data_IF_280547135725
#
_entry.id   IF_280547135725
#
_cell.length_a   1.000
_cell.length_b   1.000
_cell.length_c   1.000
_cell.angle_alpha   90.00
_cell.angle_beta   90.00
_cell.angle_gamma   90.00
#
_symmetry.space_group_name_H-M   'P 1'
#
loop_
_entity.id
_entity.type
_entity.pdbx_description
1 polymer ?
#
# COMPACT_ATOMS: atom_id res chain seq x y z
N UNK A 1 46.86 55.77 -48.27
CA UNK A 1 45.91 54.61 -48.74
C UNK A 1 46.66 53.21 -48.57
N UNK A 2 46.08 52.14 -48.29
CA UNK A 2 44.94 51.80 -47.23
C UNK A 2 45.00 50.70 -46.49
N UNK A 3 45.06 50.90 -45.10
CA UNK A 3 45.31 49.64 -44.16
C UNK A 3 44.00 49.08 -44.33
N UNK A 4 44.89 47.49 -45.07
CA UNK A 4 43.69 46.74 -45.10
C UNK A 4 43.18 45.91 -43.29
N UNK A 5 42.40 46.31 -42.51
CA UNK A 5 41.75 45.69 -41.27
C UNK A 5 41.27 44.22 -41.89
N UNK A 6 41.79 43.22 -41.35
CA UNK A 6 41.32 41.98 -40.97
C UNK A 6 40.49 41.86 -39.96
N UNK A 7 38.90 41.70 -40.15
CA UNK A 7 38.35 41.55 -39.26
C UNK A 7 37.93 39.91 -38.97
N UNK A 8 38.42 39.50 -37.52
CA UNK A 8 38.31 38.04 -37.48
C UNK A 8 37.02 38.20 -37.19
N UNK A 9 35.73 37.58 -38.07
CA UNK A 9 34.49 37.31 -37.61
C UNK A 9 34.81 36.15 -37.20
N UNK A 10 35.33 36.01 -35.56
CA UNK A 10 34.81 34.53 -35.00
C UNK A 10 33.45 34.31 -34.63
N UNK A 11 32.75 34.09 -35.78
CA UNK A 11 31.71 33.21 -35.64
C UNK A 11 31.60 31.72 -34.33
N UNK A 12 31.44 32.21 -33.22
CA UNK A 12 31.39 31.64 -31.75
C UNK A 12 30.25 30.42 -31.94
N UNK A 13 30.43 29.01 -32.91
CA UNK A 13 29.18 28.26 -32.98
C UNK A 13 29.57 27.32 -31.75
N UNK A 14 28.37 28.03 -30.99
CA UNK A 14 28.30 27.47 -29.57
C UNK A 14 27.84 25.92 -29.68
N UNK A 15 29.25 25.46 -28.93
CA UNK A 15 29.61 23.95 -28.50
C UNK A 15 27.93 23.02 -28.55
N UNK A 16 28.17 21.79 -29.07
CA UNK A 16 27.07 21.20 -28.94
C UNK A 16 26.57 20.81 -27.50
N UNK A 17 25.31 20.87 -26.82
CA UNK A 17 25.33 20.35 -25.83
C UNK A 17 26.18 19.02 -25.13
N UNK A 18 25.92 18.22 -26.33
CA UNK A 18 26.99 16.81 -25.98
C UNK A 18 28.03 16.94 -25.56
N UNK A 19 28.82 18.12 -26.31
CA UNK A 19 30.17 18.51 -25.91
C UNK A 19 30.40 19.09 -24.47
N UNK A 20 29.65 19.45 -23.96
CA UNK A 20 29.61 20.27 -22.84
C UNK A 20 29.17 19.17 -21.80
N UNK A 21 28.41 18.27 -21.58
CA UNK A 21 28.13 17.25 -20.61
C UNK A 21 29.12 16.21 -20.71
N UNK A 22 29.93 16.16 -21.90
CA UNK A 22 31.32 15.43 -21.49
C UNK A 22 30.17 13.85 -21.54
N UNK A 23 31.15 12.70 -22.38
CA UNK A 23 30.86 10.98 -21.97
C UNK A 23 29.90 10.87 -20.98
N UNK A 24 28.74 10.26 -20.94
CA UNK A 24 27.97 9.85 -19.90
C UNK A 24 28.62 8.35 -19.54
N UNK A 25 29.16 9.02 -18.01
CA UNK A 25 29.46 7.45 -17.65
C UNK A 25 28.75 6.90 -17.18
N UNK A 26 29.05 5.62 -18.08
CA UNK A 26 27.85 4.02 -17.06
C UNK A 26 27.83 4.46 -16.03
N UNK A 27 26.66 5.01 -16.00
CA UNK A 27 26.01 4.56 -14.15
C UNK A 27 26.48 3.40 -13.31
N UNK A 28 27.43 3.78 -12.38
CA UNK A 28 28.27 2.83 -11.64
C UNK A 28 26.87 2.69 -10.72
N UNK A 29 26.18 1.62 -10.25
CA UNK A 29 25.42 1.11 -9.28
C UNK A 29 25.85 1.94 -8.15
N UNK A 30 25.72 2.18 -7.24
CA UNK A 30 26.65 1.91 -6.21
C UNK A 30 25.71 0.92 -5.06
N UNK A 31 26.44 0.36 -4.42
CA UNK A 31 26.20 -0.70 -3.82
C UNK A 31 25.40 -0.29 -2.71
N UNK A 32 24.14 -0.05 -2.96
CA UNK A 32 23.05 0.00 -1.60
C UNK A 32 22.05 -0.93 -1.94
N UNK A 33 23.15 -2.20 -1.92
CA UNK A 33 21.99 -3.67 -1.41
C UNK A 33 20.67 -3.35 -1.16
N UNK A 34 20.24 -2.76 0.16
CA UNK A 34 19.12 -2.83 0.33
C UNK A 34 17.95 -1.58 0.27
N UNK A 35 18.29 -0.55 -1.14
CA UNK A 35 17.41 0.25 -1.82
C UNK A 35 17.03 0.34 -2.60
N UNK A 36 18.17 -0.93 -3.48
CA UNK A 36 18.01 -0.95 -5.00
C UNK A 36 16.35 -1.52 -5.34
N UNK A 37 15.21 -1.32 -5.76
CA UNK A 37 13.96 -1.76 -6.06
C UNK A 37 14.58 -2.80 -7.01
N UNK A 38 14.52 -4.34 -7.16
CA UNK A 38 14.90 -5.17 -8.16
C UNK A 38 13.69 -5.00 -9.55
N UNK A 39 14.22 -5.46 -10.32
CA UNK A 39 13.03 -5.23 -11.83
C UNK A 39 12.02 -6.20 -11.72
N UNK A 40 11.02 -5.72 -12.52
CA UNK A 40 9.61 -6.69 -12.73
C UNK A 40 10.27 -8.09 -12.71
N UNK A 41 9.38 -8.89 -11.89
CA UNK A 41 9.67 -10.57 -12.38
C UNK A 41 10.65 -11.29 -11.29
N UNK A 42 11.65 -10.04 -10.60
CA UNK A 42 12.62 -10.69 -9.43
C UNK A 42 11.90 -10.86 -8.64
N UNK A 43 11.97 -12.28 -7.20
CA UNK A 43 11.07 -11.68 -6.41
C UNK A 43 11.58 -11.30 -5.30
N UNK A 44 11.10 -10.92 -4.20
CA UNK A 44 11.37 -9.97 -3.28
C UNK A 44 11.05 -10.28 -1.97
N UNK A 45 11.33 -10.62 -0.86
CA UNK A 45 11.53 -11.26 0.43
C UNK A 45 10.98 -10.05 1.54
N UNK A 46 9.80 -9.92 2.42
CA UNK A 46 9.39 -8.88 2.85
C UNK A 46 9.98 -9.63 4.05
N UNK A 47 10.50 -9.35 5.08
CA UNK A 47 10.61 -9.66 6.40
C UNK A 47 9.11 -10.04 7.06
N UNK A 48 8.71 -10.90 8.01
CA UNK A 48 7.44 -10.24 9.24
C UNK A 48 7.72 -9.64 9.77
N UNK A 49 6.87 -9.08 10.57
CA UNK A 49 6.33 -7.81 12.01
C UNK A 49 6.96 -8.99 12.96
N UNK A 50 7.54 -8.35 13.95
CA UNK A 50 7.37 -8.77 15.08
C UNK A 50 6.28 -8.87 16.14
N UNK A 51 6.25 -10.72 16.09
CA UNK A 51 4.73 -11.15 16.63
C UNK A 51 4.10 -9.92 18.38
N UNK A 52 5.71 -10.01 19.16
CA UNK A 52 5.64 -9.60 20.12
C UNK A 52 4.90 -7.87 20.05
N UNK A 53 5.04 -7.23 19.04
CA UNK A 53 4.66 -6.31 18.81
C UNK A 53 3.32 -6.10 18.53
N UNK A 54 2.89 -6.77 17.82
CA UNK A 54 1.74 -6.98 17.30
C UNK A 54 0.40 -7.05 18.18
N UNK A 55 0.92 -7.76 19.51
CA UNK A 55 0.11 -8.02 20.69
C UNK A 55 0.01 -7.27 21.61
N UNK A 56 1.37 -6.65 21.66
CA UNK A 56 1.30 -5.30 23.01
C UNK A 56 2.08 -3.93 22.58
N UNK A 57 2.50 -3.71 21.29
CA UNK A 57 2.61 -2.47 21.09
C UNK A 57 1.77 -1.40 20.36
N UNK A 58 2.13 -0.32 20.75
CA UNK A 58 1.13 0.55 20.42
C UNK A 58 1.24 1.14 18.60
N UNK A 59 -0.21 1.59 18.33
CA UNK A 59 -0.06 1.86 16.85
C UNK A 59 1.27 2.01 16.11
N UNK A 60 1.70 3.53 16.93
CA UNK A 60 2.61 4.60 16.53
C UNK A 60 4.11 3.08 16.11
N UNK A 61 4.63 2.54 17.01
CA UNK A 61 5.52 1.80 16.70
C UNK A 61 5.47 0.10 15.82
N UNK A 62 4.29 0.20 16.26
CA UNK A 62 3.51 -1.07 14.57
C UNK A 62 3.65 -0.27 13.36
N UNK A 63 3.21 1.03 13.28
CA UNK A 63 3.12 1.52 12.45
C UNK A 63 4.83 2.01 11.41
N UNK A 64 5.81 2.20 12.88
CA UNK A 64 7.38 2.59 12.15
C UNK A 64 7.55 1.28 12.01
N UNK A 65 7.59 0.01 12.22
CA UNK A 65 8.22 -1.20 11.93
C UNK A 65 7.29 -1.59 10.21
N UNK A 66 6.13 -1.27 10.12
CA UNK A 66 5.78 -1.99 9.25
C UNK A 66 5.83 -0.80 7.74
N UNK A 67 6.15 0.75 8.23
CA UNK A 67 6.96 1.76 7.24
C UNK A 67 7.89 1.42 7.00
N UNK A 68 9.04 0.77 7.64
CA UNK A 68 10.47 0.01 7.70
C UNK A 68 10.12 -1.13 6.94
N UNK A 69 9.70 -1.66 6.88
CA UNK A 69 9.51 -3.05 6.21
C UNK A 69 9.08 -3.12 4.20
N UNK A 70 7.82 -2.00 4.61
CA UNK A 70 7.52 -1.85 3.38
C UNK A 70 8.66 -0.57 2.57
N UNK A 71 9.42 -0.05 3.23
CA UNK A 71 10.20 1.31 2.67
C UNK A 71 9.67 2.45 2.32
N UNK A 72 8.89 2.61 2.90
CA UNK A 72 7.85 3.96 3.09
C UNK A 72 8.35 5.09 4.07
N UNK A 73 8.52 6.20 3.26
CA UNK A 73 8.65 7.35 3.94
C UNK A 73 8.46 7.76 5.03
N UNK A 74 6.72 7.98 4.24
CA UNK A 74 5.94 8.70 5.18
C UNK A 74 5.66 7.92 6.54
N UNK A 75 5.83 7.35 7.68
CA UNK A 75 5.48 6.88 8.94
C UNK A 75 3.78 7.07 9.55
N UNK A 76 3.84 8.49 9.20
CA UNK A 76 2.66 8.98 9.55
C UNK A 76 1.67 8.54 9.10
N UNK A 77 1.74 8.38 7.68
CA UNK A 77 0.55 7.97 6.50
C UNK A 77 0.35 6.71 6.82
N UNK A 78 1.19 5.61 7.44
CA UNK A 78 0.93 4.08 7.63
C UNK A 78 0.37 4.02 8.87
N UNK A 79 0.88 4.66 9.92
CA UNK A 79 -0.20 5.23 11.12
C UNK A 79 -1.47 5.81 11.18
N UNK A 80 -1.74 6.64 10.14
CA UNK A 80 -3.11 6.89 9.77
C UNK A 80 -4.04 6.02 9.11
N UNK A 81 -3.09 5.07 8.10
CA UNK A 81 -3.98 3.94 7.85
C UNK A 81 -4.57 2.93 8.79
N UNK A 82 -3.79 2.65 9.47
CA UNK A 82 -3.60 1.92 11.09
C UNK A 82 -4.94 2.09 11.59
N UNK A 83 -4.98 3.39 11.99
CA UNK A 83 -6.24 4.08 12.71
C UNK A 83 -7.44 4.02 11.75
N UNK A 84 -7.71 4.33 10.33
CA UNK A 84 -8.59 4.09 9.92
C UNK A 84 -9.56 2.53 9.17
N UNK A 85 -8.34 1.81 9.00
CA UNK A 85 -8.60 0.49 8.90
C UNK A 85 -8.53 -0.69 9.60
N UNK A 86 -7.77 -0.10 10.88
CA UNK A 86 -7.16 -0.93 12.01
C UNK A 86 -6.14 -1.87 11.81
N UNK A 87 -5.26 -2.38 12.75
CA UNK A 87 -4.06 -3.48 12.33
C UNK A 87 -4.73 -4.33 11.66
N UNK A 88 -5.50 -5.65 12.30
CA UNK A 88 -6.08 -6.73 11.45
C UNK A 88 -5.91 -7.12 9.91
N UNK A 89 -6.62 -5.73 9.39
CA UNK A 89 -7.06 -5.47 7.93
C UNK A 89 -5.60 -4.85 7.34
N UNK A 90 -5.14 -3.91 8.16
CA UNK A 90 -3.64 -3.59 7.38
C UNK A 90 -2.69 -4.63 7.53
N UNK A 91 -2.55 -5.60 8.57
CA UNK A 91 -1.77 -7.00 8.53
C UNK A 91 -1.92 -7.54 7.47
N UNK A 92 -3.31 -8.12 6.99
CA UNK A 92 -3.83 -8.72 5.78
C UNK A 92 -3.53 -7.89 4.57
N UNK A 93 -3.11 -6.90 4.16
CA UNK A 93 -2.69 -6.13 3.34
C UNK A 93 -1.40 -6.36 3.05
N UNK A 94 -0.75 -6.14 4.65
CA UNK A 94 0.58 -6.62 4.28
C UNK A 94 0.98 -7.94 3.97
N UNK A 95 0.36 -9.09 4.31
CA UNK A 95 0.70 -10.06 3.92
C UNK A 95 0.18 -10.68 2.17
N UNK A 96 -0.33 -9.52 1.50
CA UNK A 96 -0.92 -9.77 0.37
C UNK A 96 0.25 -8.85 -0.32
N UNK A 97 0.69 -7.99 -0.31
CA UNK A 97 2.12 -7.14 -0.10
C UNK A 97 3.01 -8.27 -0.59
N UNK A 98 3.46 -8.75 0.87
CA UNK A 98 4.65 -10.01 0.66
C UNK A 98 4.09 -10.67 -0.35
N UNK A 99 2.97 -11.57 -0.85
CA UNK A 99 3.26 -12.42 -1.57
C UNK A 99 3.30 -11.97 -3.33
N UNK A 100 2.76 -10.68 -3.23
CA UNK A 100 2.73 -10.40 -4.88
C UNK A 100 4.72 -9.70 -4.99
N UNK A 101 4.89 -9.44 -3.51
CA UNK A 101 6.69 -9.11 -4.16
C UNK A 101 7.29 -10.38 -4.47
N UNK A 102 7.17 -11.33 -3.34
CA UNK A 102 7.80 -12.80 -3.47
C UNK A 102 7.57 -13.72 -5.18
N UNK A 103 6.12 -12.64 -5.84
CA UNK A 103 5.81 -13.82 -7.06
C UNK A 103 6.73 -12.71 -8.40
N UNK A 104 7.67 -11.72 -7.89
CA UNK A 104 8.13 -10.57 -8.58
C UNK A 104 7.57 -9.23 -9.01
N UNK A 105 6.97 -9.43 -7.75
CA UNK A 105 5.81 -7.54 -7.74
C UNK A 105 5.20 -7.24 -8.98
N UNK A 106 4.51 -5.98 -9.08
CA UNK A 106 3.91 -5.60 -9.81
C UNK A 106 4.24 -4.48 -10.17
N UNK A 107 3.40 -4.06 -11.70
CA UNK A 107 4.32 -2.61 -12.52
C UNK A 107 3.06 -1.66 -12.21
N UNK A 108 3.83 -0.17 -12.24
CA UNK A 108 2.31 0.33 -12.07
C UNK A 108 1.61 0.45 -13.66
N UNK A 109 0.49 1.17 -13.37
CA UNK A 109 -0.25 0.80 -14.17
C UNK A 109 0.08 1.68 -16.06
N UNK A 110 0.90 2.13 -16.00
CA UNK A 110 1.28 2.64 -17.25
C UNK A 110 2.57 1.81 -18.17
N UNK A 111 2.68 0.54 -16.99
CA UNK A 111 4.03 -0.47 -17.26
C UNK A 111 5.65 0.08 -17.36
N UNK A 112 5.62 1.46 -16.91
CA UNK A 112 7.28 2.22 -16.97
C UNK A 112 7.91 1.71 -15.81
N UNK A 113 7.58 1.41 -14.63
CA UNK A 113 8.51 0.65 -13.76
C UNK A 113 7.84 -0.51 -12.83
N UNK A 114 8.76 -0.79 -12.22
CA UNK A 114 7.99 -1.85 -11.12
C UNK A 114 7.51 -0.53 -9.79
N UNK A 115 6.70 -0.96 -8.99
CA UNK A 115 5.71 -0.66 -8.10
C UNK A 115 7.19 -1.12 -6.89
N UNK A 116 6.90 -0.06 -5.44
CA UNK A 116 7.64 -0.27 -4.26
C UNK A 116 6.73 -1.52 -3.82
N UNK A 117 7.14 -1.81 -2.63
CA UNK A 117 6.30 -2.63 -1.34
C UNK A 117 5.33 -1.43 -0.89
N UNK A 118 6.20 -0.06 -0.19
CA UNK A 118 4.57 0.40 0.12
C UNK A 118 3.60 1.30 -0.98
N UNK A 119 4.35 1.43 -1.65
CA UNK A 119 3.51 1.79 -3.34
C UNK A 119 2.17 0.22 -3.62
N UNK A 120 2.35 -0.30 -3.53
CA UNK A 120 1.64 -1.87 -3.91
C UNK A 120 0.65 -1.66 -2.38
N UNK A 121 1.48 -1.65 -1.01
CA UNK A 121 0.34 -1.84 -0.13
C UNK A 121 -0.34 -0.82 -0.39
N UNK A 122 -0.37 0.61 -0.44
CA UNK A 122 -1.46 1.76 -0.87
C UNK A 122 -2.34 1.45 -2.23
N UNK A 123 -1.77 0.86 -2.92
CA UNK A 123 -2.35 0.38 -4.03
C UNK A 123 -3.55 -0.24 -3.64
N UNK A 124 -2.98 -1.86 -3.31
CA UNK A 124 -3.99 -2.57 -2.63
C UNK A 124 -5.11 -2.54 -1.75
N UNK A 125 -5.41 -1.32 -0.66
CA UNK A 125 -5.92 -0.05 -0.12
C UNK A 125 -6.75 0.74 -0.91
N UNK A 126 -6.54 0.96 -1.70
CA UNK A 126 -7.03 2.15 -2.77
C UNK A 126 -8.11 0.77 -3.69
N UNK A 127 -7.60 -0.42 -4.29
CA UNK A 127 -8.21 -1.11 -4.67
C UNK A 127 -9.24 -1.91 -4.37
N UNK A 128 -8.87 -2.18 -2.66
CA UNK A 128 -9.93 -2.92 -1.70
C UNK A 128 -11.40 -2.38 -1.78
N UNK A 129 -12.46 -3.67 -2.14
CA UNK A 129 -14.08 -3.63 -2.23
C UNK A 129 -14.13 -4.23 -0.89
N UNK A 130 -13.70 -4.20 0.43
CA UNK A 130 -14.02 -4.52 1.42
C UNK A 130 -15.23 -3.80 2.18
N UNK A 131 -16.03 -3.99 2.55
CA UNK A 131 -17.69 -3.22 3.07
C UNK A 131 -16.97 -2.48 4.68
N UNK A 132 -16.04 -2.68 5.47
CA UNK A 132 -15.56 -2.51 6.38
C UNK A 132 -14.74 -1.51 6.37
N UNK A 133 -13.63 -1.14 4.78
CA UNK A 133 -12.96 -0.10 4.78
C UNK A 133 -14.09 1.40 4.02
N UNK A 134 -13.37 2.09 5.31
CA UNK A 134 -14.32 3.62 4.63
C UNK A 134 -13.16 4.14 3.72
N UNK A 135 -14.05 4.05 2.39
CA UNK A 135 -12.99 4.88 1.34
C UNK A 135 -13.35 6.07 1.32
N UNK A 136 -13.83 7.06 1.74
CA UNK A 136 -14.09 8.44 1.75
C UNK A 136 -13.00 8.71 3.11
N UNK A 137 -12.99 8.24 3.95
CA UNK A 137 -11.64 8.53 5.00
C UNK A 137 -10.04 8.01 4.64
N UNK A 138 -10.12 7.25 3.74
CA UNK A 138 -8.98 7.01 2.82
C UNK A 138 -8.46 7.68 1.98
N UNK A 139 -9.47 8.36 1.16
CA UNK A 139 -9.53 9.17 0.30
C UNK A 139 -9.10 10.87 0.97
N UNK A 140 -9.47 11.28 2.04
CA UNK A 140 -9.21 12.28 3.01
C UNK A 140 -7.73 12.34 3.18
N UNK A 141 -7.17 10.79 3.69
CA UNK A 141 -5.73 10.74 4.18
C UNK A 141 -4.88 10.86 3.33
N UNK A 142 -5.11 9.99 2.01
CA UNK A 142 -4.09 10.80 0.71
C UNK A 142 -4.30 11.91 0.62
N UNK A 143 -4.91 12.84 0.50
CA UNK A 143 -5.48 14.14 -0.05
C UNK A 143 -4.65 15.03 1.08
N UNK A 144 -4.35 15.11 2.19
CA UNK A 144 -3.69 15.50 3.43
C UNK A 144 -2.25 15.31 2.99
N UNK A 145 -1.85 13.73 3.09
CA UNK A 145 -0.41 13.39 3.03
C UNK A 145 0.35 13.93 1.84
N UNK A 146 -0.29 13.87 1.04
CA UNK A 146 0.12 14.54 -0.38
C UNK A 146 0.65 16.27 -0.17
N UNK A 147 -0.09 17.06 0.37
CA UNK A 147 0.06 18.22 0.93
C UNK A 147 1.04 18.66 1.84
N UNK A 148 1.63 17.29 3.06
CA UNK A 148 2.76 17.62 3.32
C UNK A 148 4.01 16.71 2.73
N UNK A 149 4.68 17.73 2.65
CA UNK A 149 6.17 17.87 1.89
C UNK A 149 7.05 16.69 2.43
N UNK A 150 7.91 15.54 1.57
CA UNK A 150 9.01 14.89 2.44
C UNK A 150 9.45 15.72 3.58
N UNK A 151 9.95 15.81 4.84
CA UNK A 151 10.75 16.08 5.46
C UNK A 151 12.15 16.17 4.70
N UNK A 152 12.74 16.92 4.13
CA UNK A 152 13.87 16.79 3.71
C UNK A 152 14.80 17.25 4.40
N UNK A 153 15.95 16.85 5.23
CA UNK A 153 16.54 17.64 6.38
C UNK A 153 17.22 18.92 5.81
N UNK A 154 15.74 19.53 5.96
CA UNK A 154 16.31 21.27 5.93
C UNK A 154 15.76 21.64 7.14
N UNK A 155 17.33 21.57 8.07
CA UNK A 155 16.95 22.80 9.20
C UNK A 155 16.24 23.91 9.09
N UNK A 156 14.65 23.98 8.67
CA UNK A 156 13.74 24.81 9.14
C UNK A 156 13.38 24.73 10.35
N UNK A 157 13.09 26.42 10.68
CA UNK A 157 11.86 26.49 12.74
C UNK A 157 11.31 25.34 12.88
N UNK A 158 11.61 24.05 13.20
CA UNK A 158 10.95 23.15 13.45
C UNK A 158 9.86 23.69 14.60
N UNK A 159 9.78 24.66 14.85
CA UNK A 159 8.58 25.85 16.04
C UNK A 159 7.57 26.24 15.11
N UNK A 160 7.76 26.48 13.65
CA UNK A 160 6.54 26.81 12.44
C UNK A 160 5.79 25.59 12.82
N UNK A 161 6.72 24.95 11.54
CA UNK A 161 6.08 23.29 11.22
C UNK A 161 4.74 22.83 12.18
N UNK A 162 5.37 22.60 14.22
CA UNK A 162 4.65 22.22 14.74
C UNK A 162 3.74 23.22 15.18
N UNK A 163 3.62 23.83 14.93
CA UNK A 163 2.30 25.38 15.13
C UNK A 163 1.39 24.92 13.78
N UNK A 164 1.63 24.79 12.72
CA UNK A 164 1.44 24.43 11.60
C UNK A 164 0.16 23.37 11.79
N UNK A 165 1.26 21.89 12.13
CA UNK A 165 0.77 20.51 12.60
C UNK A 165 -0.26 20.71 13.56
N UNK A 166 0.03 21.35 15.06
CA UNK A 166 -1.02 21.37 15.70
C UNK A 166 -2.39 21.79 15.04
N UNK A 167 -2.24 23.23 14.76
CA UNK A 167 -3.48 24.05 14.04
C UNK A 167 -4.01 22.98 13.26
N UNK A 168 -3.80 22.43 12.42
CA UNK A 168 -3.97 21.12 11.03
C UNK A 168 -4.86 19.66 11.96
N UNK A 169 -4.30 19.70 13.31
CA UNK A 169 -4.80 18.58 14.16
C UNK A 169 -6.05 18.95 14.92
N UNK A 170 -6.18 20.35 15.27
CA UNK A 170 -7.10 20.44 15.75
C UNK A 170 -8.49 20.80 15.01
N UNK A 171 -8.11 21.69 13.44
CA UNK A 171 -8.88 21.66 12.73
C UNK A 171 -9.70 20.31 12.50
N UNK A 172 -9.16 19.07 12.27
CA UNK A 172 -9.27 17.93 12.14
C UNK A 172 -10.51 17.50 12.87
N UNK A 173 -9.61 17.76 14.26
CA UNK A 173 -10.48 17.13 15.21
C UNK A 173 -11.97 17.71 15.49
N UNK A 174 -11.84 18.67 14.96
CA UNK A 174 -13.13 19.95 15.25
C UNK A 174 -13.87 19.29 14.09
N UNK A 175 -13.59 18.82 12.91
CA UNK A 175 -14.62 18.80 11.70
C UNK A 175 -15.00 17.01 12.48
N UNK A 176 -14.28 16.20 12.94
CA UNK A 176 -14.70 15.18 13.48
C UNK A 176 -15.91 15.06 14.55
N UNK A 177 -15.88 16.50 15.45
CA UNK A 177 -16.56 16.91 16.32
C UNK A 177 -18.17 17.51 15.70
N UNK A 178 -17.87 18.02 14.20
CA UNK A 178 -19.21 18.64 14.15
C UNK A 178 -20.12 17.71 13.07
N UNK A 179 -19.46 16.49 12.94
CA UNK A 179 -20.20 15.66 12.25
C UNK A 179 -21.03 14.59 12.68
N UNK A 180 -20.98 14.84 14.06
CA UNK A 180 -22.37 13.81 15.42
C UNK A 180 -22.80 15.18 16.05
N UNK A 181 -24.12 15.15 15.86
CA UNK A 181 -25.36 16.40 16.22
C UNK A 181 -25.36 14.53 17.57
N UNK A 182 -25.39 15.08 18.83
CA UNK A 182 -26.17 14.40 19.49
C UNK A 182 -27.82 14.08 19.70
N UNK A 183 -28.62 13.69 19.01
CA UNK A 183 -29.91 13.44 18.97
C UNK A 183 -29.74 12.11 19.15
N UNK A 184 -30.23 11.73 20.58
CA UNK A 184 -31.03 9.86 21.09
C UNK A 184 -30.01 8.65 20.05
N UNK A 185 -28.96 8.48 21.33
CA UNK A 185 -29.22 7.21 21.38
C UNK A 185 -28.38 5.96 22.65
N UNK A 186 -28.48 6.86 23.33
CA UNK A 186 -28.48 6.26 24.60
C UNK A 186 -29.46 5.76 25.56
N UNK A 187 -30.57 5.53 24.99
CA UNK A 187 -31.74 5.10 25.98
C UNK A 187 -32.24 3.22 25.01
N UNK A 188 -31.90 2.82 24.30
CA UNK A 188 -31.61 1.24 23.53
C UNK A 188 -31.50 0.36 24.45
N UNK A 189 -31.78 0.33 25.43
CA UNK A 189 -31.83 -1.53 25.95
C UNK A 189 -31.84 -2.51 24.89
N UNK A 190 -30.99 -3.44 24.70
CA UNK A 190 -31.09 -4.51 24.12
C UNK A 190 -32.66 -5.02 24.15
N UNK A 191 -33.56 -5.21 23.51
CA UNK A 191 -34.56 -5.74 23.84
C UNK A 191 -33.70 -7.53 24.32
N UNK A 192 -34.39 -8.09 24.77
CA UNK A 192 -33.56 -9.28 25.39
C UNK A 192 -33.71 -10.03 24.41
N UNK A 193 -32.73 -10.85 23.62
CA UNK A 193 -33.04 -11.93 22.75
C UNK A 193 -33.72 -13.10 23.25
N UNK A 194 -34.98 -13.12 22.39
CA UNK A 194 -35.96 -14.35 22.51
C UNK A 194 -35.55 -15.04 21.19
N UNK A 195 -35.15 -16.10 21.65
CA UNK A 195 -34.66 -17.34 21.39
C UNK A 195 -35.58 -18.04 20.62
N UNK A 196 -35.74 -18.27 18.93
CA UNK A 196 -36.56 -18.75 18.49
C UNK A 196 -37.02 -20.21 18.61
N UNK A 197 -38.50 -20.32 19.45
CA UNK A 197 -38.52 -21.65 19.68
C UNK A 197 -38.08 -22.58 18.01
N UNK A 198 -37.61 -23.54 18.07
CA UNK A 198 -37.61 -24.36 17.31
C UNK A 198 -38.98 -24.98 16.52
N UNK A 199 -39.28 -25.04 15.04
CA UNK A 199 -40.12 -25.20 14.61
C UNK A 199 -40.46 -27.11 14.87
N UNK A 200 -41.49 -27.15 14.97
CA UNK A 200 -42.19 -28.57 15.83
C UNK A 200 -41.54 -29.26 14.58
N UNK A 201 -40.75 -30.41 14.86
CA UNK A 201 -40.44 -31.39 13.92
C UNK A 201 -41.34 -32.52 13.50
N UNK A 202 -41.78 -32.35 12.01
CA UNK A 202 -42.62 -33.15 11.06
C UNK A 202 -42.32 -32.91 9.61
N UNK A 203 -41.60 -33.20 8.74
CA UNK A 203 -41.72 -33.68 7.96
C UNK A 203 -40.97 -35.11 7.66
N UNK A 204 -41.62 -36.64 7.45
CA UNK A 204 -40.75 -37.29 6.78
C UNK A 204 -40.22 -36.99 5.14
N UNK A 205 -39.06 -37.80 5.40
CA UNK A 205 -38.05 -37.40 3.97
C UNK A 205 -38.94 -38.56 3.24
N UNK A 206 -39.49 -38.80 2.15
CA UNK A 206 -39.07 -39.70 0.80
C UNK A 206 -38.53 -40.47 0.43
N UNK A 207 -38.37 -41.61 1.04
CA UNK A 207 -37.36 -42.69 0.18
C UNK A 207 -36.86 -42.21 -1.29
N UNK A 208 -36.66 -41.18 -1.91
CA UNK A 208 -36.08 -41.59 -3.09
C UNK A 208 -35.53 -42.92 -4.02
N UNK A 209 -35.97 -43.91 -4.38
CA UNK A 209 -34.94 -44.94 -4.48
C UNK A 209 -33.66 -44.42 -5.61
N UNK A 210 -32.81 -45.19 -4.76
CA UNK A 210 -31.88 -45.55 -5.78
C UNK A 210 -31.72 -46.57 -7.48
N UNK A 211 -32.43 -45.89 -8.48
CA UNK A 211 -31.98 -46.28 -9.61
C UNK A 211 -30.54 -46.65 -9.97
N UNK A 212 -30.20 -47.66 -10.17
CA UNK A 212 -28.64 -48.10 -10.33
C UNK A 212 -28.27 -47.79 -11.61
N UNK A 213 -26.88 -47.97 -12.31
CA UNK A 213 -26.45 -47.94 -13.71
C UNK A 213 -26.14 -46.77 -14.11
N UNK A 214 -24.66 -46.82 -13.80
CA UNK A 214 -24.02 -46.05 -14.80
C UNK A 214 -22.30 -46.56 -14.50
N UNK A 215 -21.88 -48.07 -14.76
CA UNK A 215 -20.59 -48.48 -14.84
C UNK A 215 -19.58 -47.84 -15.66
N UNK A 216 -18.64 -47.25 -15.17
CA UNK A 216 -17.50 -46.41 -15.74
C UNK A 216 -16.23 -47.53 -15.26
N UNK A 217 -16.36 -48.31 -16.69
CA UNK A 217 -15.11 -49.29 -17.07
C UNK A 217 -13.67 -48.53 -16.79
N UNK A 218 -12.96 -48.93 -15.63
CA UNK A 218 -11.59 -48.18 -16.05
C UNK A 218 -10.52 -49.63 -16.43
N UNK A 219 -10.64 -49.00 -17.78
CA UNK A 219 -9.53 -49.77 -18.63
C UNK A 219 -7.87 -49.94 -18.15
N UNK A 220 -7.47 -50.98 -17.36
CA UNK A 220 -6.10 -50.97 -17.05
C UNK A 220 -5.02 -50.85 -18.35
N UNK A 221 -4.44 -50.45 -18.31
CA UNK A 221 -3.20 -50.10 -18.76
C UNK A 221 -1.58 -50.39 -18.05
N UNK A 222 -1.62 -51.59 -18.54
CA UNK A 222 -0.16 -52.68 -18.31
C UNK A 222 0.85 -51.91 -18.95
N UNK A 223 1.72 -51.17 -17.52
CA UNK A 223 2.63 -50.74 -18.73
C UNK A 223 3.69 -51.80 -17.91
N UNK A 224 4.15 -52.64 -18.89
CA UNK A 224 5.55 -53.80 -18.65
C UNK A 224 7.10 -53.14 -18.59
N UNK A 225 7.58 -53.59 -17.99
CA UNK A 225 9.09 -53.11 -17.73
C UNK A 225 9.77 -54.26 -18.38
N UNK A 226 10.96 -53.55 -18.91
CA UNK A 226 12.01 -54.36 -19.50
C UNK A 226 12.95 -53.57 -19.59
#
# INVERSE_FOLDING_TARGET
MSTLIKTNLFLERKRSIKDRLGPIQPFQEPALDNLSIPPPGIPRIIPELSASLIEKGSINEIAEELAAKLCEPKTELITGVLEIIGIPHSLKLFKETQDIEKNGGKMIKNGSRRRTPGGLFLQLLRESKEAEINQKAIKQLFNVSSRIPPVQKVKKNFQVELKEFRKLSEDFRNIIKSEESPEEFCDRVPEPFVEPEAPPNSVERPLLAHDEEDELHCDSLDIELS
#
